data_IF_928899519945
#
_entry.id   IF_928899519945
#
_cell.length_a   1.000
_cell.length_b   1.000
_cell.length_c   1.000
_cell.angle_alpha   90.00
_cell.angle_beta   90.00
_cell.angle_gamma   90.00
#
_symmetry.space_group_name_H-M   'P 1'
#
loop_
_entity.id
_entity.type
_entity.pdbx_description
1 polymer ?
#
# COMPACT_ATOMS: atom_id res chain seq x y z
N UNK A 1 5.62 2.09 6.80
CA UNK A 1 4.69 2.32 5.56
C UNK A 1 4.63 3.53 5.42
N UNK A 2 5.42 5.07 4.87
CA UNK A 2 4.79 5.85 4.69
C UNK A 2 4.33 6.38 3.29
N UNK A 3 3.73 6.97 3.20
CA UNK A 3 3.00 7.43 2.00
C UNK A 3 3.06 9.44 1.58
N UNK A 4 3.09 9.83 1.22
CA UNK A 4 3.36 11.01 0.91
C UNK A 4 2.49 11.54 -0.17
N UNK A 5 1.21 12.41 -0.19
CA UNK A 5 0.15 12.83 -1.38
C UNK A 5 1.01 14.29 -1.42
N UNK A 6 1.30 15.01 -2.28
CA UNK A 6 1.61 16.14 -2.95
C UNK A 6 1.19 16.76 -4.36
N UNK A 7 1.18 18.19 -4.28
CA UNK A 7 1.04 18.84 -5.20
C UNK A 7 2.05 19.61 -5.76
N UNK A 8 1.81 19.60 -7.48
CA UNK A 8 2.74 20.57 -8.31
C UNK A 8 2.00 21.99 -8.16
N UNK A 9 2.93 23.00 -7.98
CA UNK A 9 2.12 24.19 -8.37
C UNK A 9 1.39 24.60 -9.71
N UNK A 10 0.37 25.47 -10.22
CA UNK A 10 0.07 25.69 -10.88
C UNK A 10 1.01 26.43 -12.33
N UNK A 11 1.50 25.90 -13.60
CA UNK A 11 2.04 26.82 -14.17
C UNK A 11 2.28 28.30 -14.51
N UNK A 12 0.87 28.80 -13.57
CA UNK A 12 0.52 30.50 -13.72
C UNK A 12 1.54 31.05 -12.11
N UNK A 13 1.39 30.15 -11.73
CA UNK A 13 2.28 30.46 -10.40
C UNK A 13 3.66 30.89 -10.71
N UNK A 14 4.23 30.66 -11.18
CA UNK A 14 5.42 31.28 -11.70
C UNK A 14 6.57 30.33 -11.63
N UNK A 15 7.48 30.18 -12.25
CA UNK A 15 9.17 29.19 -11.81
C UNK A 15 9.45 29.04 -10.70
N UNK A 16 9.71 30.38 -10.03
CA UNK A 16 9.89 30.40 -8.93
C UNK A 16 9.48 28.80 -7.65
N UNK A 17 8.63 28.92 -8.15
CA UNK A 17 7.45 27.97 -7.04
C UNK A 17 7.41 26.72 -7.94
N UNK A 18 7.68 26.94 -8.87
CA UNK A 18 8.21 25.08 -9.28
C UNK A 18 9.11 24.55 -9.24
N UNK A 19 10.44 25.62 -9.16
CA UNK A 19 11.27 24.77 -9.17
C UNK A 19 11.69 24.42 -7.36
N UNK A 20 11.00 25.13 -6.76
CA UNK A 20 11.22 24.83 -5.10
C UNK A 20 10.16 23.80 -4.43
N UNK A 21 9.03 23.27 -5.26
CA UNK A 21 8.28 22.10 -5.74
C UNK A 21 9.46 21.23 -6.07
N UNK A 22 9.70 21.14 -7.10
CA UNK A 22 11.21 20.02 -7.38
C UNK A 22 11.66 19.50 -6.65
N UNK A 23 12.25 20.40 -5.72
CA UNK A 23 13.17 20.27 -5.04
C UNK A 23 12.69 19.75 -3.84
N UNK A 24 11.48 19.93 -3.57
CA UNK A 24 11.24 19.71 -1.94
C UNK A 24 10.45 17.90 -2.43
N UNK A 25 9.51 17.87 -3.51
CA UNK A 25 9.52 16.64 -4.24
C UNK A 25 10.92 15.37 -4.04
N UNK A 26 11.72 15.79 -4.83
CA UNK A 26 12.74 15.46 -4.72
C UNK A 26 13.43 14.83 -2.91
N UNK A 27 13.55 15.59 -2.25
CA UNK A 27 13.74 15.30 -0.68
C UNK A 27 12.74 14.07 0.06
N UNK A 28 11.42 14.69 -0.07
CA UNK A 28 10.15 13.81 0.24
C UNK A 28 10.20 12.44 -0.27
N UNK A 29 10.50 12.10 -1.68
CA UNK A 29 10.67 11.03 -2.06
C UNK A 29 12.23 10.03 -1.41
N UNK A 30 12.77 10.59 -0.65
CA UNK A 30 14.19 9.78 -0.30
C UNK A 30 13.42 9.52 1.55
N UNK A 31 12.40 10.25 1.89
CA UNK A 31 11.82 9.48 3.26
C UNK A 31 10.30 9.10 2.70
N UNK A 32 9.94 8.80 1.67
CA UNK A 32 8.51 8.24 1.85
C UNK A 32 8.83 6.65 0.95
N UNK A 33 7.72 5.53 0.98
CA UNK A 33 8.04 4.83 0.84
C UNK A 33 7.18 4.58 -0.99
N UNK A 34 6.09 5.37 -0.45
CA UNK A 34 5.74 5.68 -2.31
C UNK A 34 4.99 7.35 -1.88
N UNK A 35 5.84 7.79 -2.75
CA UNK A 35 4.92 9.44 -3.14
C UNK A 35 4.18 9.78 -4.84
N UNK A 36 2.50 10.13 -4.41
CA UNK A 36 1.79 10.42 -5.09
C UNK A 36 2.03 11.96 -5.38
N UNK A 37 2.09 11.89 -6.41
CA UNK A 37 2.87 13.17 -7.03
C UNK A 37 1.00 14.12 -7.88
N UNK A 38 0.80 15.19 -7.66
CA UNK A 38 -0.38 15.40 -8.56
C UNK A 38 0.23 16.75 -9.19
N UNK A 39 -0.14 16.84 -10.00
CA UNK A 39 -0.19 18.14 -11.08
C UNK A 39 -1.36 18.76 -10.75
N UNK A 40 -1.26 19.89 -10.64
CA UNK A 40 -2.52 21.04 -10.83
C UNK A 40 -3.04 21.77 -11.55
N UNK A 41 -1.79 21.56 -12.94
CA UNK A 41 -1.90 21.79 -13.91
C UNK A 41 -2.92 21.28 -15.22
N UNK A 42 -3.05 19.72 -14.40
CA UNK A 42 -4.22 18.78 -15.14
C UNK A 42 -5.62 18.83 -14.46
N UNK A 43 -5.82 19.48 -13.22
CA UNK A 43 -6.99 20.11 -12.83
C UNK A 43 -7.99 21.00 -13.45
N UNK A 44 -7.24 21.58 -14.15
CA UNK A 44 -7.71 23.06 -15.15
C UNK A 44 -8.43 21.82 -16.53
N UNK A 45 -7.88 20.83 -16.99
CA UNK A 45 -8.30 20.13 -18.21
C UNK A 45 -9.26 19.42 -17.71
N UNK A 46 -9.52 19.03 -16.46
CA UNK A 46 -10.68 18.48 -15.92
C UNK A 46 -11.90 19.07 -15.58
N UNK A 47 -11.52 20.72 -15.91
CA UNK A 47 -12.73 21.54 -15.17
C UNK A 47 -13.08 22.64 -16.31
N UNK A 48 -13.98 23.12 -16.12
CA UNK A 48 -14.59 23.84 -17.45
C UNK A 48 -13.51 24.97 -17.33
N UNK A 49 -13.46 25.68 -18.45
CA UNK A 49 -12.86 27.42 -19.24
C UNK A 49 -13.27 28.53 -18.37
N UNK A 50 -14.22 28.16 -17.57
CA UNK A 50 -14.73 29.29 -16.89
C UNK A 50 -14.14 29.22 -15.10
N UNK A 51 -13.27 27.96 -14.89
CA UNK A 51 -13.57 27.44 -13.81
C UNK A 51 -12.26 28.81 -12.64
N UNK A 52 -13.09 29.04 -11.60
CA UNK A 52 -12.22 30.23 -10.37
C UNK A 52 -11.00 30.17 -10.15
N UNK A 53 -9.98 30.84 -9.44
CA UNK A 53 -8.68 30.16 -8.82
C UNK A 53 -9.19 29.73 -7.53
N UNK A 54 -10.28 30.22 -7.11
CA UNK A 54 -10.64 29.05 -5.73
C UNK A 54 -11.07 28.12 -5.94
N UNK A 55 -11.60 27.85 -7.20
CA UNK A 55 -12.36 26.08 -7.45
C UNK A 55 -11.05 25.55 -7.95
N UNK A 56 -10.15 26.03 -8.71
CA UNK A 56 -9.36 25.36 -9.08
C UNK A 56 -8.58 24.84 -7.49
N UNK A 57 -8.39 25.49 -6.71
CA UNK A 57 -7.48 25.31 -5.32
C UNK A 57 -8.40 24.17 -4.61
N UNK A 58 -10.22 24.63 -4.76
CA UNK A 58 -10.67 23.17 -4.00
C UNK A 58 -10.85 21.82 -5.01
N UNK A 59 -10.25 21.97 -6.35
CA UNK A 59 -9.94 20.93 -6.90
C UNK A 59 -9.29 19.81 -6.63
N UNK A 60 -7.81 20.62 -6.78
CA UNK A 60 -6.71 20.07 -5.63
C UNK A 60 -6.84 19.44 -4.70
N UNK A 61 -7.51 20.53 -3.52
CA UNK A 61 -7.68 19.47 -2.38
C UNK A 61 -8.86 18.43 -2.18
N UNK A 62 -9.75 18.40 -2.99
CA UNK A 62 -10.51 17.35 -3.72
C UNK A 62 -9.81 15.84 -4.02
N UNK A 63 -8.89 16.59 -4.99
CA UNK A 63 -7.97 15.50 -5.69
C UNK A 63 -7.11 14.83 -4.54
N UNK A 64 -6.12 15.89 -3.28
CA UNK A 64 -5.61 15.48 -2.46
C UNK A 64 -6.24 14.40 -1.38
N UNK A 65 -7.70 14.98 -1.36
CA UNK A 65 -8.37 14.05 -0.16
C UNK A 65 -8.74 12.53 -0.41
N UNK A 66 -9.32 12.64 -2.16
CA UNK A 66 -9.62 11.30 -3.04
C UNK A 66 -8.40 10.19 -3.08
N UNK A 67 -6.69 11.25 -2.57
CA UNK A 67 -5.71 9.69 -2.70
C UNK A 67 -5.58 9.48 -1.56
N UNK A 68 -6.24 9.98 -0.34
CA UNK A 68 -5.43 9.35 0.68
C UNK A 68 -6.94 8.70 1.39
N UNK A 69 -8.08 9.25 0.89
CA UNK A 69 -9.44 8.17 0.76
C UNK A 69 -9.49 7.28 0.00
N UNK A 70 -9.05 7.02 -1.32
CA UNK A 70 -8.60 5.89 -1.92
C UNK A 70 -8.17 5.19 -1.18
N UNK A 71 -6.93 4.96 -0.58
CA UNK A 71 -5.93 3.84 0.20
C UNK A 71 -6.29 3.67 1.29
N UNK A 72 -6.99 4.75 2.25
CA UNK A 72 -7.41 4.24 3.70
C UNK A 72 -8.94 3.81 3.96
N UNK A 73 -9.50 3.87 2.57
CA UNK A 73 -11.02 3.12 2.76
C UNK A 73 -10.70 1.71 2.21
N UNK A 74 -9.44 1.50 1.39
CA UNK A 74 -9.55 0.06 1.42
C UNK A 74 -9.04 -0.68 2.47
N UNK A 75 -8.71 -0.28 3.35
CA UNK A 75 -8.26 -0.96 4.38
C UNK A 75 -8.90 -1.07 5.60
N UNK A 76 -9.80 0.42 5.80
CA UNK A 76 -10.88 0.75 7.29
C UNK A 76 -12.41 0.50 6.98
N UNK A 77 -12.54 0.59 5.80
CA UNK A 77 -14.07 0.57 5.54
C UNK A 77 -14.44 -0.93 4.43
N UNK A 78 -14.89 -1.77 5.42
CA UNK A 78 -15.92 -3.20 4.69
C UNK A 78 -16.07 -3.18 3.43
N UNK A 79 -15.92 -3.67 2.71
CA UNK A 79 -16.85 -3.80 1.17
C UNK A 79 -16.72 -5.16 1.08
N UNK A 80 -17.83 -5.51 0.08
CA UNK A 80 -17.67 -6.53 -0.58
C UNK A 80 -16.49 -8.07 -1.07
N UNK A 81 -15.14 -7.03 -0.92
CA UNK A 81 -14.26 -7.39 -0.86
C UNK A 81 -13.25 -6.46 -0.58
N UNK A 82 -12.72 -7.06 1.10
CA UNK A 82 -11.79 -6.41 1.62
C UNK A 82 -10.32 -6.59 0.97
N UNK A 83 -9.63 -5.92 1.34
CA UNK A 83 -8.31 -5.52 0.85
C UNK A 83 -7.59 -5.24 2.80
N UNK A 84 -6.43 -6.69 2.77
CA UNK A 84 -6.08 -6.21 4.18
C UNK A 84 -4.94 -5.20 4.04
N UNK A 85 -4.19 -4.83 5.19
CA UNK A 85 -2.89 -3.94 5.21
C UNK A 85 -1.70 -4.58 4.55
N UNK A 86 -1.61 -5.95 4.82
CA UNK A 86 -0.69 -6.35 4.27
C UNK A 86 -0.31 -6.30 2.52
N UNK A 87 -1.44 -6.49 1.87
CA UNK A 87 -1.58 -6.61 0.55
C UNK A 87 -1.19 -5.28 -0.05
N UNK A 88 -2.01 -3.74 1.10
CA UNK A 88 -1.65 -2.52 -0.01
C UNK A 88 0.07 -2.13 0.41
N UNK A 89 0.65 -3.07 1.67
CA UNK A 89 1.93 -2.92 1.95
C UNK A 89 3.02 -3.09 0.91
N UNK A 90 2.31 -4.15 0.41
CA UNK A 90 3.45 -5.05 -0.59
C UNK A 90 3.36 -4.80 -2.09
N UNK A 91 1.96 -3.66 -2.06
CA UNK A 91 2.12 -2.46 -3.39
C UNK A 91 3.16 -1.38 -2.71
N UNK A 92 2.89 -0.78 -2.18
CA UNK A 92 3.29 0.51 -1.75
C UNK A 92 4.57 0.74 -1.44
N UNK A 93 5.11 -0.33 -0.22
CA UNK A 93 6.49 -0.23 0.07
C UNK A 93 7.99 -0.41 -0.96
N UNK A 94 8.29 0.68 -0.96
CA UNK A 94 9.54 1.27 -1.88
C UNK A 94 8.89 1.29 -2.83
N UNK A 95 7.37 1.53 -3.20
CA UNK A 95 7.53 1.74 -4.93
C UNK A 95 7.94 2.68 -5.48
N UNK A 96 8.17 3.97 -4.67
CA UNK A 96 8.53 4.96 -5.26
C UNK A 96 7.65 6.09 -5.49
N UNK A 97 7.86 6.77 -6.99
CA UNK A 97 6.45 7.62 -7.61
C UNK A 97 5.33 6.72 -7.71
N UNK A 98 4.50 7.49 -7.33
CA UNK A 98 3.02 6.92 -8.05
C UNK A 98 2.31 8.03 -8.50
N UNK A 99 1.37 7.54 -9.07
CA UNK A 99 0.08 8.05 -10.43
C UNK A 99 -1.51 8.04 -10.09
N UNK A 100 -2.13 8.68 -10.17
CA UNK A 100 -3.72 8.04 -9.32
C UNK A 100 -4.61 8.98 -10.63
N UNK A 101 -5.40 8.24 -10.88
CA UNK A 101 -6.52 8.52 -11.74
C UNK A 101 -7.44 8.12 -11.13
N UNK A 102 -8.49 9.34 -11.15
CA UNK A 102 -10.04 8.97 -10.45
C UNK A 102 -10.88 9.27 -11.46
N UNK A 103 -12.03 8.41 -11.71
CA UNK A 103 -13.35 8.63 -12.54
C UNK A 103 -14.78 8.09 -11.72
N UNK A 104 -15.61 8.63 -11.89
CA UNK A 104 -17.31 8.97 -12.01
C UNK A 104 -18.43 8.57 -12.98
N UNK A 105 -19.11 7.36 -12.20
CA UNK A 105 -20.43 7.54 -13.61
C UNK A 105 -21.40 7.26 -12.69
N UNK A 106 -22.74 7.37 -13.76
CA UNK A 106 -24.26 6.77 -13.08
C UNK A 106 -24.73 6.68 -14.26
N UNK A 107 -25.46 5.50 -13.89
CA UNK A 107 -26.69 4.79 -14.73
C UNK A 107 -26.21 3.45 -15.15
N UNK A 108 -26.75 2.75 -16.33
CA UNK A 108 -26.21 1.55 -17.01
C UNK A 108 -24.93 1.51 -17.37
N UNK A 109 -24.15 0.52 -16.88
CA UNK A 109 -22.33 0.67 -17.48
C UNK A 109 -21.81 1.18 -16.32
N UNK A 110 -22.29 2.11 -15.23
CA UNK A 110 -21.56 3.27 -14.40
C UNK A 110 -20.31 2.46 -14.02
N UNK A 111 -19.56 1.47 -13.80
CA UNK A 111 -18.54 1.00 -13.21
C UNK A 111 -17.86 0.83 -14.27
N UNK A 112 -17.71 0.19 -15.22
CA UNK A 112 -16.86 0.21 -16.39
C UNK A 112 -16.88 1.54 -16.83
N UNK A 113 -17.77 2.40 -17.26
CA UNK A 113 -17.23 3.74 -17.69
C UNK A 113 -16.39 4.37 -16.56
N UNK A 114 -16.82 4.04 -15.12
CA UNK A 114 -16.29 4.84 -14.51
C UNK A 114 -14.19 4.58 -14.15
N UNK A 115 -14.57 3.58 -14.33
CA UNK A 115 -13.12 2.59 -14.66
C UNK A 115 -12.27 3.21 -16.10
N UNK A 116 -13.19 3.56 -16.95
CA UNK A 116 -12.46 3.79 -17.82
C UNK A 116 -11.85 5.29 -18.10
N UNK A 117 -12.87 6.30 -17.36
CA UNK A 117 -12.43 7.40 -17.13
C UNK A 117 -11.42 7.70 -16.16
N UNK A 118 -11.23 6.77 -15.11
CA UNK A 118 -9.95 6.77 -14.34
C UNK A 118 -8.93 6.42 -15.06
N UNK A 119 -8.58 5.25 -15.89
CA UNK A 119 -7.51 5.07 -16.51
C UNK A 119 -7.14 6.15 -17.37
N UNK A 120 -7.76 6.86 -17.96
CA UNK A 120 -7.91 7.73 -19.05
C UNK A 120 -7.89 9.30 -18.21
N UNK A 121 -7.68 9.23 -17.26
CA UNK A 121 -7.37 10.31 -16.48
C UNK A 121 -6.21 11.10 -16.61
N UNK A 122 -6.50 12.85 -16.74
CA UNK A 122 -5.16 13.45 -16.87
C UNK A 122 -4.74 13.16 -15.48
N UNK A 123 -5.00 12.96 -14.80
CA UNK A 123 -3.94 12.99 -13.14
C UNK A 123 -2.83 12.10 -13.67
N UNK A 124 -3.23 11.19 -14.48
CA UNK A 124 -2.16 9.84 -14.55
C UNK A 124 -0.93 10.35 -15.69
N UNK A 125 -0.01 11.07 -15.69
CA UNK A 125 1.10 11.81 -16.10
C UNK A 125 1.80 10.74 -17.21
N UNK A 126 1.79 9.97 -17.10
CA UNK A 126 2.65 8.65 -17.56
C UNK A 126 1.04 7.44 -18.22
N UNK A 127 1.30 6.94 -19.07
CA UNK A 127 0.44 5.77 -19.04
C UNK A 127 0.27 4.75 -17.71
N UNK A 128 -0.88 4.77 -17.89
CA UNK A 128 -0.94 2.67 -16.66
C UNK A 128 0.17 1.45 -17.34
N UNK A 129 0.70 1.78 -18.60
CA UNK A 129 1.61 0.89 -19.05
C UNK A 129 2.71 1.10 -18.19
N UNK A 130 3.52 -0.22 -17.68
CA UNK A 130 4.23 -0.20 -17.21
C UNK A 130 4.39 0.16 -15.38
N UNK A 131 3.23 0.05 -14.79
CA UNK A 131 2.69 -0.03 -13.76
C UNK A 131 3.01 -1.56 -13.02
N UNK A 132 4.11 -1.30 -12.00
CA UNK A 132 3.84 -3.42 -11.76
C UNK A 132 2.98 -3.22 -10.54
N UNK A 133 2.79 -2.23 -9.97
CA UNK A 133 1.37 -2.60 -8.40
C UNK A 133 0.76 -1.59 -8.89
N UNK A 134 -0.54 -2.07 -8.81
CA UNK A 134 -2.03 -1.26 -9.11
C UNK A 134 -2.88 -1.47 -7.48
N UNK A 135 -3.24 -0.57 -7.43
CA UNK A 135 -4.45 -0.36 -6.39
C UNK A 135 -5.15 0.25 -6.79
N UNK A 136 -6.56 -0.13 -6.91
CA UNK A 136 -7.81 0.32 -6.78
C UNK A 136 -8.79 0.04 -6.05
N UNK A 137 -9.68 0.97 -5.91
CA UNK A 137 -10.93 1.51 -4.96
C UNK A 137 -11.93 1.69 -5.87
N UNK A 138 -12.87 0.94 -5.32
CA UNK A 138 -14.22 1.07 -6.30
C UNK A 138 -15.14 1.37 -5.07
N UNK A 139 -15.89 2.81 -4.90
CA UNK A 139 -17.22 3.04 -3.94
C UNK A 139 -18.13 2.95 -4.92
N UNK A 140 -19.13 2.30 -4.17
CA UNK A 140 -20.83 2.50 -4.92
C UNK A 140 -21.40 2.18 -3.74
N UNK A 141 -22.73 2.99 -3.88
CA UNK A 141 -24.12 2.22 -3.19
C UNK A 141 -24.12 0.57 -2.95
N UNK A 142 -25.05 0.39 -1.64
CA UNK A 142 -25.52 -1.12 -1.39
C UNK A 142 -25.80 -2.19 -2.99
N UNK A 143 -26.12 -0.96 -4.20
CA UNK A 143 -26.74 -2.37 -5.27
C UNK A 143 -25.69 -2.63 -6.27
N UNK A 144 -24.17 -2.04 -5.30
CA UNK A 144 -22.97 -2.31 -6.50
C UNK A 144 -22.98 -3.88 -6.44
N UNK A 145 -22.65 -4.52 -8.15
CA UNK A 145 -23.07 -5.98 -8.21
C UNK A 145 -21.15 -6.49 -8.18
N UNK A 146 -21.08 -7.74 -8.13
CA UNK A 146 -20.27 -8.39 -8.49
C UNK A 146 -19.56 -8.21 -9.83
N UNK A 147 -20.34 -8.74 -10.44
CA UNK A 147 -20.41 -8.23 -12.46
C UNK A 147 -19.66 -6.59 -12.63
N UNK A 148 -20.37 -5.51 -11.82
CA UNK A 148 -19.82 -4.67 -12.17
C UNK A 148 -18.54 -4.21 -11.85
N UNK A 149 -17.91 -4.94 -10.62
CA UNK A 149 -17.05 -4.81 -10.33
C UNK A 149 -15.26 -5.72 -11.40
N UNK A 150 -15.90 -6.77 -11.38
CA UNK A 150 -15.55 -7.67 -12.30
C UNK A 150 -14.79 -6.87 -13.47
N UNK A 151 -16.12 -6.69 -14.02
CA UNK A 151 -16.17 -5.82 -15.28
C UNK A 151 -15.13 -4.58 -15.20
N UNK A 152 -14.76 -3.36 -14.50
CA UNK A 152 -14.14 -2.51 -13.76
C UNK A 152 -12.64 -3.09 -13.60
N UNK A 153 -12.28 -4.26 -12.93
CA UNK A 153 -11.50 -4.87 -13.04
C UNK A 153 -10.74 -5.14 -14.13
N UNK A 154 -11.08 -5.94 -14.80
CA UNK A 154 -10.80 -6.58 -16.11
C UNK A 154 -10.49 -5.42 -16.94
N UNK A 155 -11.07 -4.20 -16.99
CA UNK A 155 -10.22 -3.09 -17.87
C UNK A 155 -9.58 -2.47 -17.22
N UNK A 156 -9.48 -2.60 -16.19
CA UNK A 156 -7.90 -2.08 -15.50
C UNK A 156 -6.49 -2.83 -15.57
N UNK A 157 -6.89 -4.34 -15.71
CA UNK A 157 -5.82 -5.09 -15.79
C UNK A 157 -5.28 -5.34 -17.34
N UNK A 158 -6.07 -4.79 -17.96
CA UNK A 158 -6.08 -5.18 -19.51
C UNK A 158 -4.96 -3.42 -19.83
N UNK A 159 -5.05 -2.69 -19.06
CA UNK A 159 -4.70 -1.42 -19.19
C UNK A 159 -3.26 -1.21 -18.22
N UNK A 160 -2.64 -2.48 -17.20
CA UNK A 160 -1.79 -2.53 -16.90
C UNK A 160 -0.47 -3.42 -17.25
N UNK A 161 0.21 -3.09 -16.50
CA UNK A 161 1.98 -4.55 -17.35
C UNK A 161 1.47 -5.63 -16.92
N UNK A 162 1.07 -6.75 -18.11
CA UNK A 162 0.93 -8.22 -17.38
C UNK A 162 1.14 -8.99 -16.32
N UNK A 163 2.35 -8.57 -16.31
CA UNK A 163 3.06 -9.02 -14.48
C UNK A 163 2.63 -7.85 -13.78
N UNK A 164 1.89 -7.05 -13.52
CA UNK A 164 1.58 -6.54 -12.52
C UNK A 164 0.89 -6.91 -11.36
N UNK A 165 0.89 -6.93 -10.06
CA UNK A 165 0.14 -6.98 -8.86
C UNK A 165 -1.50 -6.01 -8.98
N UNK A 166 -2.52 -6.18 -8.80
CA UNK A 166 -3.36 -5.82 -9.29
C UNK A 166 -4.11 -6.14 -7.46
N UNK A 167 -4.39 -5.04 -6.98
CA UNK A 167 -5.40 -5.23 -5.76
C UNK A 167 -6.44 -3.92 -5.83
N UNK A 168 -7.51 -4.63 -5.88
CA UNK A 168 -9.05 -4.14 -5.56
C UNK A 168 -9.45 -4.66 -4.62
N UNK A 169 -10.62 -3.67 -3.74
CA UNK A 169 -11.04 -3.76 -2.83
C UNK A 169 -12.24 -2.17 -3.37
N UNK A 170 -13.31 -3.20 -2.32
CA UNK A 170 -14.66 -2.03 -2.77
C UNK A 170 -15.36 -1.53 -1.53
N UNK A 171 -15.92 -0.16 -1.49
CA UNK A 171 -16.40 0.75 -0.33
C UNK A 171 -17.96 0.55 -0.68
N UNK A 172 -18.77 0.28 0.40
CA UNK A 172 -20.33 0.66 0.17
C UNK A 172 -19.99 2.06 0.71
N UNK A 173 -20.92 2.88 0.40
CA UNK A 173 -21.31 4.30 0.42
C UNK A 173 -22.81 4.52 -0.14
N UNK A 174 -23.72 4.26 0.61
CA UNK A 174 -25.17 4.97 0.17
C UNK A 174 -25.40 6.09 -0.10
N UNK A 175 -24.82 7.30 0.08
CA UNK A 175 -24.25 8.56 -0.02
C UNK A 175 -24.32 8.61 -1.48
N UNK A 176 -23.93 7.87 -2.46
CA UNK A 176 -23.68 8.00 -3.70
C UNK A 176 -24.43 7.47 -4.29
N UNK A 177 -25.67 6.82 -3.65
CA UNK A 177 -26.64 6.43 -4.41
C UNK A 177 -26.52 5.76 -5.75
N UNK A 178 -26.60 6.35 -6.79
CA UNK A 178 -26.83 5.26 -8.55
C UNK A 178 -25.40 5.82 -9.26
N UNK A 179 -24.67 6.36 -8.52
CA UNK A 179 -22.92 6.65 -8.67
C UNK A 179 -22.27 5.61 -8.24
N UNK A 180 -21.05 5.45 -9.09
CA UNK A 180 -19.99 4.60 -8.93
C UNK A 180 -18.59 5.54 -9.29
N UNK A 181 -17.96 5.44 -8.09
CA UNK A 181 -16.49 6.27 -8.18
C UNK A 181 -15.15 5.04 -8.09
N UNK A 182 -14.31 5.28 -9.10
CA UNK A 182 -13.20 4.09 -9.15
C UNK A 182 -11.85 5.31 -9.03
N UNK A 183 -10.96 4.95 -7.99
CA UNK A 183 -9.75 5.98 -7.83
C UNK A 183 -8.81 4.54 -8.22
N UNK A 184 -7.47 4.61 -8.86
CA UNK A 184 -6.92 4.11 -9.22
C UNK A 184 -5.70 4.88 -8.93
N UNK A 185 -4.69 4.30 -8.26
CA UNK A 185 -3.58 4.12 -7.86
C UNK A 185 -2.80 3.49 -8.59
N UNK A 186 -1.85 3.79 -9.15
CA UNK A 186 -0.46 3.12 -10.01
C UNK A 186 1.20 3.49 -9.80
N UNK A 187 1.68 2.42 -8.90
CA UNK A 187 3.23 2.44 -8.47
C UNK A 187 3.77 1.49 -9.35
N UNK A 188 5.13 1.60 -8.91
CA UNK A 188 6.38 0.93 -9.03
C UNK A 188 6.71 1.02 -10.75
N UNK A 189 6.44 2.35 -11.12
CA UNK A 189 6.79 2.72 -12.25
C UNK A 189 8.35 2.11 -12.74
N UNK A 190 9.03 1.56 -13.34
CA UNK A 190 10.40 1.22 -13.72
C UNK A 190 10.68 3.12 -13.92
N UNK A 191 11.85 3.41 -12.97
CA UNK A 191 12.93 4.25 -12.70
C UNK A 191 13.49 4.12 -14.50
N UNK A 192 13.11 4.89 -15.02
CA UNK A 192 13.87 4.53 -16.36
C UNK A 192 15.49 5.47 -16.18
N UNK A 193 16.36 4.58 -16.06
CA UNK A 193 17.91 4.77 -15.86
C UNK A 193 18.71 5.23 -14.52
N UNK A 194 18.32 4.42 -13.44
CA UNK A 194 19.17 4.36 -12.76
C UNK A 194 19.28 3.12 -11.77
N UNK A 195 19.78 2.34 -12.33
CA UNK A 195 19.39 0.34 -11.37
C UNK A 195 19.84 0.95 -9.70
N UNK A 196 18.37 0.93 -9.21
CA UNK A 196 18.48 0.74 -7.64
C UNK A 196 19.65 -0.60 -7.72
N UNK A 197 20.38 -0.75 -7.23
CA UNK A 197 21.32 -1.94 -7.17
C UNK A 197 20.94 -2.82 -5.89
N UNK A 198 20.25 -4.05 -6.08
CA UNK A 198 19.43 -4.63 -4.90
C UNK A 198 21.14 -4.20 -3.77
N UNK A 199 20.65 -4.57 -2.07
CA UNK A 199 21.88 -4.51 -0.82
C UNK A 199 22.73 -4.96 -1.62
N UNK A 200 23.89 -5.08 -2.20
CA UNK A 200 24.82 -5.95 -2.57
C UNK A 200 25.23 -7.70 -1.05
N UNK A 201 24.52 -8.31 -0.97
CA UNK A 201 25.53 -9.32 -0.82
C UNK A 201 27.17 -9.31 -0.63
N UNK A 202 27.54 -8.97 0.59
CA UNK A 202 29.21 -9.07 0.57
C UNK A 202 29.90 -10.62 -0.23
N UNK A 203 30.11 -10.24 -1.53
CA UNK A 203 30.91 -11.59 -1.73
C UNK A 203 32.83 -10.63 -1.59
N UNK A 204 32.97 -11.41 -0.35
CA UNK A 204 34.35 -11.70 0.59
C UNK A 204 34.92 -12.84 -0.33
N UNK A 205 35.78 -12.68 -1.30
CA UNK A 205 36.60 -13.88 -2.36
C UNK A 205 36.96 -14.80 -1.27
N UNK A 206 36.86 -15.99 -2.41
CA UNK A 206 37.65 -16.99 -1.81
C UNK A 206 37.54 -18.46 -2.44
N UNK A 207 38.20 -18.68 -3.88
CA UNK A 207 38.29 -19.53 -4.76
C UNK A 207 39.01 -20.80 -3.83
N UNK A 208 37.34 -21.65 -3.40
CA UNK A 208 37.84 -23.40 -3.33
C UNK A 208 37.02 -24.22 -3.69
N UNK A 209 37.24 -25.27 -5.22
CA UNK A 209 36.70 -26.42 -5.83
C UNK A 209 36.60 -27.16 -4.30
N UNK A 210 35.42 -27.80 -4.14
CA UNK A 210 34.79 -28.61 -3.60
C UNK A 210 35.27 -29.95 -4.24
N UNK A 211 36.14 -30.87 -3.47
CA UNK A 211 36.27 -32.08 -3.75
C UNK A 211 35.12 -32.75 -2.72
N UNK A 212 34.90 -33.99 -3.51
CA UNK A 212 34.19 -34.85 -3.10
C UNK A 212 34.66 -35.38 -2.15
N UNK A 213 33.30 -35.59 -0.34
CA UNK A 213 33.66 -36.24 1.15
C UNK A 213 33.40 -37.61 0.95
N UNK A 214 34.49 -38.45 1.92
CA UNK A 214 34.59 -39.77 2.21
C UNK A 214 33.66 -40.03 3.73
N UNK A 215 32.89 -40.84 3.61
CA UNK A 215 32.02 -41.23 5.17
C UNK A 215 33.09 -41.28 6.25
N UNK A 216 32.98 -40.36 6.93
CA UNK A 216 33.87 -40.79 8.34
C UNK A 216 32.57 -40.78 10.04
N UNK A 217 33.15 -41.65 10.75
CA UNK A 217 32.30 -42.14 11.65
C UNK A 217 31.85 -41.11 12.61
N UNK A 218 30.58 -41.05 13.06
CA UNK A 218 29.72 -39.98 14.63
C UNK A 218 30.62 -40.33 15.85
N UNK A 219 31.25 -39.84 16.14
CA UNK A 219 31.52 -40.22 18.23
C UNK A 219 30.51 -38.84 18.67
N UNK A 220 29.62 -39.11 19.70
CA UNK A 220 29.00 -38.68 20.53
C UNK A 220 29.51 -38.19 21.43
N UNK A 221 29.82 -36.97 22.14
CA UNK A 221 29.78 -36.01 23.07
C UNK A 221 30.33 -34.73 22.63
N UNK A 222 28.87 -33.88 22.82
CA UNK A 222 29.31 -32.19 22.57
C UNK A 222 28.44 -31.44 23.74
N UNK A 223 28.45 -32.18 24.84
CA UNK A 223 27.50 -31.60 26.40
C UNK A 223 27.97 -31.90 27.07
N UNK A 224 28.91 -30.45 27.77
CA UNK A 224 29.31 -30.69 28.82
C UNK A 224 28.26 -29.64 29.66
N UNK A 225 27.95 -29.68 31.03
CA UNK A 225 27.04 -29.06 31.66
C UNK A 225 27.10 -27.41 31.99
N UNK A 226 26.97 -26.56 32.04
CA UNK A 226 27.28 -25.28 32.45
C UNK A 226 27.14 -24.99 33.79
N UNK A 227 27.47 -24.88 34.35
CA UNK A 227 27.47 -24.47 36.10
C UNK A 227 26.32 -23.42 36.66
N UNK A 228 25.08 -23.54 37.35
CA UNK A 228 24.51 -22.44 37.56
C UNK A 228 24.82 -21.40 38.77
N UNK A 229 24.62 -19.80 37.59
CA UNK A 229 24.88 -18.67 38.24
C UNK A 229 23.09 -18.25 39.14
N UNK A 230 23.25 -18.18 40.13
CA UNK A 230 21.79 -18.01 41.05
C UNK A 230 21.92 -16.19 41.35
N UNK A 231 21.28 -15.50 41.05
CA UNK A 231 20.73 -14.09 40.96
C UNK A 231 19.68 -14.20 42.57
N UNK A 232 19.80 -13.72 43.23
CA UNK A 232 19.02 -12.92 44.56
C UNK A 232 17.84 -12.35 43.67
N UNK A 233 16.71 -12.46 44.54
CA UNK A 233 15.25 -11.98 44.12
C UNK A 233 14.81 -11.64 45.33
N UNK A 234 14.69 -10.61 45.39
CA UNK A 234 14.16 -9.71 46.90
C UNK A 234 12.62 -9.89 46.84
N UNK A 235 11.60 -10.71 47.73
CA UNK A 235 10.75 -10.59 48.00
C UNK A 235 9.81 -10.92 49.45
N UNK A 236 9.45 -9.95 50.04
CA UNK A 236 9.04 -10.30 51.44
C UNK A 236 8.28 -11.44 51.94
N UNK A 237 8.92 -12.49 52.50
CA UNK A 237 8.24 -13.05 53.06
C UNK A 237 6.89 -14.09 52.84
N UNK A 238 7.06 -15.58 52.25
CA UNK A 238 6.68 -16.52 52.38
C UNK A 238 6.99 -17.53 51.33
N UNK A 239 7.46 -18.44 51.77
CA UNK A 239 8.08 -19.86 51.45
C UNK A 239 6.93 -20.78 51.30
N UNK A 240 7.39 -21.19 49.92
CA UNK A 240 6.48 -22.47 49.63
C UNK A 240 7.23 -23.04 48.60
N UNK A 241 7.32 -24.21 48.72
CA UNK A 241 8.06 -25.31 47.76
C UNK A 241 7.11 -26.13 46.94
N UNK A 242 7.66 -26.37 45.65
CA UNK A 242 6.53 -27.16 44.97
C UNK A 242 7.68 -28.59 44.08
N UNK A 243 6.91 -29.26 44.77
CA UNK A 243 7.84 -30.96 44.16
C UNK A 243 6.78 -31.68 44.87
N UNK A 244 5.83 -32.99 44.27
CA UNK A 244 5.78 -34.18 44.89
C UNK A 244 3.87 -34.09 44.61
N UNK A 245 3.85 -34.59 43.81
CA UNK A 245 2.35 -35.75 43.94
C UNK A 245 0.89 -35.63 44.22
N UNK A 246 -0.38 -35.86 42.77
CA UNK A 246 -1.37 -35.76 43.19
C UNK A 246 -2.21 -35.68 43.91
N UNK A 247 -3.29 -35.27 42.85
CA UNK A 247 -4.91 -34.80 43.37
C UNK A 247 -5.29 -33.65 44.05
N UNK A 248 -5.42 -33.12 43.07
CA UNK A 248 -6.54 -31.90 43.19
C UNK A 248 -6.51 -30.73 41.95
N UNK A 249 -7.34 -31.11 40.97
CA UNK A 249 -7.37 -29.68 40.26
C UNK A 249 -8.57 -28.63 40.54
N UNK A 250 -7.88 -27.67 40.84
CA UNK A 250 -8.61 -26.61 41.47
C UNK A 250 -9.62 -25.66 40.73
N UNK A 251 -10.74 -25.86 40.34
CA UNK A 251 -11.33 -25.05 39.30
C UNK A 251 -12.09 -23.65 39.95
N UNK A 252 -11.59 -22.48 38.97
CA UNK A 252 -11.79 -21.48 39.50
C UNK A 252 -12.98 -20.77 39.94
N UNK A 253 -13.52 -19.84 40.74
CA UNK A 253 -14.58 -19.37 41.12
C UNK A 253 -15.64 -19.30 40.17
N UNK A 254 -15.43 -18.61 38.80
CA UNK A 254 -16.18 -18.30 38.22
C UNK A 254 -17.35 -19.52 37.24
N UNK A 255 -16.45 -20.25 37.35
CA UNK A 255 -16.85 -22.01 36.67
C UNK A 255 -17.87 -22.37 37.36
N UNK A 256 -17.84 -22.30 38.66
CA UNK A 256 -19.14 -22.95 39.61
C UNK A 256 -20.19 -22.05 39.86
N UNK A 257 -20.87 -22.33 38.87
CA UNK A 257 -22.39 -22.18 37.91
C UNK A 257 -22.70 -20.14 38.05
#
# INVERSE_FOLDING_TARGET
MTVGVVTRPFSFEGKRRSNQAENGISALRESCDTLIVIPNDRLLQMGDAAVSLMDAFRSADEVLLNGVQGITDLITTPGLINVDFADVKGIMSGAGTALMGIGSARGEGRSLKAAEIAINSPLLEASMEGAQGVLMSIAGGSDLGLFEINEAASLVQDAAHPDANIIFGTVIDDSLGDEVRVTVIAAGFEAGGAGRKPPGVAETGGAHRIESARAGKLTSTLFEPVDAVSVPLHTNGATLSIGGDDDDVDVPPFMRR
#
